data_IF_660327649548
#
_entry.id   IF_660327649548
#
_cell.length_a   1.000
_cell.length_b   1.000
_cell.length_c   1.000
_cell.angle_alpha   90.00
_cell.angle_beta   90.00
_cell.angle_gamma   90.00
#
_symmetry.space_group_name_H-M   'P 1'
#
loop_
_entity.id
_entity.type
_entity.pdbx_description
1 polymer ?
#
# COMPACT_ATOMS: atom_id res chain seq x y z
N UNK A 1 -0.12 -33.35 -12.88
CA UNK A 1 -0.80 -33.88 -12.39
C UNK A 1 -2.13 -32.99 -12.15
N UNK A 2 -3.53 -32.89 -12.17
CA UNK A 2 -4.51 -32.06 -11.53
C UNK A 2 -4.52 -31.41 -10.40
N UNK A 3 -3.99 -31.98 -9.12
CA UNK A 3 -3.77 -32.10 -7.94
C UNK A 3 -2.53 -30.57 -7.78
N UNK A 4 -1.51 -31.08 -8.41
CA UNK A 4 -0.37 -30.08 -8.56
C UNK A 4 -0.50 -28.86 -9.41
N UNK A 5 -1.24 -28.82 -9.93
CA UNK A 5 -1.95 -27.95 -10.90
C UNK A 5 -2.73 -26.37 -10.07
N UNK A 6 -3.28 -27.39 -9.07
CA UNK A 6 -4.50 -26.82 -8.16
C UNK A 6 -3.92 -26.00 -7.31
N UNK A 7 -2.58 -26.85 -6.78
CA UNK A 7 -1.90 -26.43 -5.47
C UNK A 7 -0.88 -25.28 -6.06
N UNK A 8 -0.42 -25.19 -6.88
CA UNK A 8 0.43 -24.39 -7.42
C UNK A 8 -0.35 -23.18 -7.55
N UNK A 9 -1.39 -22.96 -8.47
CA UNK A 9 -2.76 -22.14 -8.79
C UNK A 9 -3.00 -21.55 -7.51
N UNK A 10 -3.49 -22.04 -6.15
CA UNK A 10 -3.63 -21.82 -4.77
C UNK A 10 -2.59 -20.87 -4.39
N UNK A 11 -1.42 -21.47 -4.25
CA UNK A 11 -0.02 -20.93 -3.57
C UNK A 11 0.09 -19.55 -4.73
N UNK A 12 -0.16 -19.26 -5.88
CA UNK A 12 0.03 -18.39 -7.12
C UNK A 12 -0.91 -16.84 -6.34
N UNK A 13 -1.73 -17.69 -6.34
CA UNK A 13 -3.46 -16.49 -5.84
C UNK A 13 -3.03 -15.85 -4.30
N UNK A 14 -3.08 -16.92 -3.65
CA UNK A 14 -2.27 -16.24 -1.89
C UNK A 14 -1.47 -15.40 -2.07
N UNK A 15 -0.40 -15.52 -2.98
CA UNK A 15 0.58 -14.76 -3.18
C UNK A 15 0.24 -13.24 -3.34
N UNK A 16 -0.35 -13.29 -4.48
CA UNK A 16 -0.48 -12.14 -5.17
C UNK A 16 -1.96 -11.27 -4.37
N UNK A 17 -2.54 -12.50 -4.02
CA UNK A 17 -3.95 -11.66 -3.32
C UNK A 17 -3.55 -10.84 -1.26
N UNK A 18 -2.22 -12.14 -0.60
CA UNK A 18 -2.57 -11.94 1.13
C UNK A 18 -1.51 -10.54 1.11
N UNK A 19 -0.71 -9.98 0.35
CA UNK A 19 0.06 -8.47 0.59
C UNK A 19 -0.95 -7.81 0.73
N UNK A 20 -1.56 -7.21 -1.17
CA UNK A 20 -2.42 -6.57 -1.21
C UNK A 20 -3.54 -6.43 -0.48
N UNK A 21 -4.12 -7.40 0.07
CA UNK A 21 -5.44 -7.50 1.13
C UNK A 21 -5.09 -6.91 2.58
N UNK A 22 -4.25 -7.26 2.68
CA UNK A 22 -3.03 -6.66 4.37
C UNK A 22 -3.00 -5.53 4.05
N UNK A 23 -2.27 -4.81 3.50
CA UNK A 23 -2.18 -3.48 3.40
C UNK A 23 -3.47 -2.32 2.56
N UNK A 24 -4.25 -2.79 2.07
CA UNK A 24 -5.11 -2.22 1.48
C UNK A 24 -6.18 -2.24 2.52
N UNK A 25 -6.80 -2.89 3.48
CA UNK A 25 -7.17 -3.55 4.59
C UNK A 25 -6.61 -2.33 5.97
N UNK A 26 -5.37 -2.64 5.98
CA UNK A 26 -4.74 -2.00 7.49
C UNK A 26 -5.04 -0.31 7.01
N UNK A 27 -4.97 -0.04 5.94
CA UNK A 27 -4.96 1.52 5.02
C UNK A 27 -6.02 2.10 5.68
N UNK A 28 -7.62 0.83 5.05
CA UNK A 28 -8.79 1.06 5.42
C UNK A 28 -9.10 1.27 6.40
N UNK A 29 -8.53 0.84 7.71
CA UNK A 29 -8.94 0.30 8.73
C UNK A 29 -8.42 1.91 9.72
N UNK A 30 -7.27 2.50 9.06
CA UNK A 30 -6.75 4.26 9.47
C UNK A 30 -7.71 4.91 8.84
N UNK A 31 -7.93 4.86 7.76
CA UNK A 31 -9.10 5.90 7.12
C UNK A 31 -10.42 5.93 8.07
N UNK A 32 -10.74 4.77 8.49
CA UNK A 32 -12.12 4.72 9.16
C UNK A 32 -11.89 5.15 10.41
N UNK A 33 -10.90 4.70 11.52
CA UNK A 33 -10.74 5.11 12.62
C UNK A 33 -11.03 6.56 12.72
N UNK A 34 -10.03 7.30 11.66
CA UNK A 34 -10.15 8.94 11.83
C UNK A 34 -10.47 9.64 10.67
N UNK A 35 -11.57 9.13 10.42
CA UNK A 35 -12.57 9.44 9.40
C UNK A 35 -12.07 10.45 8.49
N UNK A 36 -13.10 10.72 7.17
CA UNK A 36 -12.59 11.57 6.08
C UNK A 36 -11.70 13.04 6.31
N UNK A 37 -12.21 13.78 7.55
CA UNK A 37 -11.27 15.07 7.39
C UNK A 37 -9.90 15.16 7.59
N UNK A 38 -9.62 13.85 7.32
CA UNK A 38 -7.46 13.59 8.36
C UNK A 38 -6.87 12.97 6.78
N UNK A 39 -5.57 13.50 6.25
CA UNK A 39 -5.26 13.23 5.15
C UNK A 39 -4.00 12.75 5.53
N UNK A 40 -4.09 11.59 4.81
CA UNK A 40 -2.87 10.32 5.52
C UNK A 40 -2.15 10.01 3.65
N UNK A 41 -0.92 10.51 4.36
CA UNK A 41 0.25 10.20 3.25
C UNK A 41 1.31 8.83 3.49
N UNK A 42 1.58 7.98 2.94
CA UNK A 42 2.60 7.02 2.89
C UNK A 42 3.83 7.20 3.07
N UNK A 43 4.42 7.18 3.86
CA UNK A 43 6.42 7.30 3.58
C UNK A 43 6.98 6.32 4.69
N UNK A 44 6.44 5.47 4.31
CA UNK A 44 7.51 3.76 4.54
C UNK A 44 8.30 3.42 3.56
N UNK A 45 8.71 4.15 2.28
CA UNK A 45 9.47 3.25 1.30
C UNK A 45 11.18 3.26 2.23
N UNK A 46 11.43 4.34 3.26
CA UNK A 46 12.90 3.62 4.22
C UNK A 46 12.24 1.82 4.26
N UNK A 47 11.65 1.23 4.94
CA UNK A 47 11.50 0.63 5.41
C UNK A 47 10.68 -0.97 4.80
N UNK A 48 10.44 -0.52 3.81
CA UNK A 48 9.33 -1.74 2.38
C UNK A 48 10.85 -2.74 2.15
N UNK A 49 9.66 -3.48 1.73
CA UNK A 49 10.78 -5.05 1.77
C UNK A 49 11.04 -5.04 0.17
N UNK A 50 11.76 -4.55 0.00
CA UNK A 50 12.05 -4.44 -1.64
C UNK A 50 11.78 -3.55 -2.08
N UNK A 51 12.01 -2.90 -3.52
CA UNK A 51 11.87 -1.86 -4.20
C UNK A 51 10.20 -2.42 -5.07
N UNK A 52 9.95 -3.41 -5.37
CA UNK A 52 8.55 -4.12 -5.58
C UNK A 52 7.70 -3.54 -4.43
N UNK A 53 8.21 -4.34 -2.66
CA UNK A 53 7.68 -3.83 -2.23
C UNK A 53 6.75 -2.39 -1.34
N UNK A 54 7.57 -1.52 -1.71
CA UNK A 54 7.65 -0.43 -1.58
C UNK A 54 6.60 0.04 -2.28
N UNK A 55 6.58 -0.05 -4.13
CA UNK A 55 5.34 -0.19 -5.00
C UNK A 55 4.41 -0.66 -4.43
N UNK A 56 4.30 -1.96 -4.21
CA UNK A 56 3.18 -2.65 -3.66
C UNK A 56 2.42 -1.84 -2.76
N UNK A 57 3.41 -1.25 -1.42
CA UNK A 57 2.98 -0.44 -0.96
C UNK A 57 2.13 0.52 -0.69
N UNK A 58 2.88 1.13 -1.39
CA UNK A 58 2.29 2.32 -1.74
C UNK A 58 1.00 2.37 -2.67
N UNK A 59 0.62 1.40 -3.70
CA UNK A 59 -0.49 1.70 -4.30
C UNK A 59 -1.60 1.11 -3.53
N UNK A 60 -1.39 -0.23 -2.54
CA UNK A 60 -2.35 -0.16 -2.22
C UNK A 60 -2.83 -0.35 -0.65
N UNK A 61 -1.77 0.94 0.00
CA UNK A 61 -1.93 2.19 0.65
C UNK A 61 -3.42 2.82 0.12
N UNK A 62 -3.03 3.16 -1.10
CA UNK A 62 -3.32 4.63 -1.97
C UNK A 62 -5.23 3.70 -2.53
N UNK A 63 -4.97 2.49 -2.77
CA UNK A 63 -6.78 2.01 -2.99
C UNK A 63 -7.35 1.91 -1.53
N UNK A 64 -6.82 1.79 -0.23
CA UNK A 64 -6.98 1.55 1.12
C UNK A 64 -7.83 3.18 1.21
N UNK A 65 -7.81 3.79 1.06
CA UNK A 65 -8.11 5.30 0.97
C UNK A 65 -6.87 6.36 1.49
N UNK A 66 -6.01 5.97 1.28
CA UNK A 66 -4.96 7.20 1.65
C UNK A 66 -4.75 8.42 0.43
N UNK A 67 -4.31 9.50 1.12
CA UNK A 67 -4.40 10.83 0.31
C UNK A 67 -3.08 10.67 -0.77
N UNK A 68 -2.01 10.50 -0.65
CA UNK A 68 -0.87 10.40 -1.31
C UNK A 68 0.39 9.72 -0.65
N UNK A 69 1.85 9.64 -1.57
CA UNK A 69 2.54 9.03 -1.12
C UNK A 69 3.70 9.75 -1.13
N UNK A 70 5.01 9.41 -0.58
CA UNK A 70 6.53 9.96 -0.91
C UNK A 70 7.10 9.01 -1.97
N UNK A 71 6.14 7.85 -2.28
CA UNK A 71 7.36 7.20 -3.18
C UNK A 71 6.89 7.53 -4.75
N UNK A 72 8.13 8.37 -5.08
CA UNK A 72 8.13 9.18 -6.86
C UNK A 72 7.64 8.39 -8.04
N UNK A 73 8.14 7.18 -7.47
CA UNK A 73 7.77 6.22 -9.30
C UNK A 73 6.20 5.56 -8.88
N UNK A 74 6.04 5.22 -7.67
CA UNK A 74 4.57 5.02 -6.88
C UNK A 74 3.64 5.74 -7.81
N UNK A 75 4.09 7.11 -7.94
CA UNK A 75 3.23 7.87 -8.15
C UNK A 75 3.23 8.24 -9.47
N UNK A 76 4.28 7.85 -10.19
CA UNK A 76 4.33 8.24 -11.87
C UNK A 76 3.61 6.89 -12.11
N UNK A 77 4.00 5.79 -12.08
CA UNK A 77 3.13 4.57 -12.00
C UNK A 77 1.78 4.26 -12.15
N UNK A 78 1.36 4.70 -11.01
CA UNK A 78 -0.17 4.28 -10.41
C UNK A 78 -1.16 6.35 -11.05
N UNK A 79 -0.57 7.07 -10.90
CA UNK A 79 -1.47 7.63 -10.75
C UNK A 79 -1.35 8.33 -9.20
N UNK A 80 -1.01 7.92 -8.35
CA UNK A 80 -0.65 8.40 -6.77
C UNK A 80 -0.09 10.03 -6.73
N UNK A 81 -0.85 10.67 -6.49
CA UNK A 81 -0.69 12.07 -5.12
C UNK A 81 0.50 12.08 -4.68
N UNK A 82 2.20 12.70 -5.29
CA UNK A 82 3.15 12.30 -4.55
C UNK A 82 3.09 13.77 -3.70
N UNK A 83 3.91 13.47 -2.11
CA UNK A 83 3.64 14.43 -1.37
C UNK A 83 4.93 14.56 -0.58
N UNK A 84 5.67 15.67 -0.32
CA UNK A 84 7.30 15.70 0.30
C UNK A 84 6.74 15.93 1.73
N UNK A 85 8.60 15.64 2.32
CA UNK A 85 7.93 15.46 4.50
C UNK A 85 7.71 16.71 4.83
N UNK A 86 7.52 17.78 4.17
CA UNK A 86 7.20 19.19 4.47
C UNK A 86 6.07 19.93 4.44
N UNK A 87 5.09 18.90 4.30
CA UNK A 87 3.60 19.33 4.61
C UNK A 87 3.26 18.76 5.67
N UNK A 88 2.77 20.05 6.32
CA UNK A 88 1.83 19.60 7.91
C UNK A 88 0.92 19.43 7.50
N UNK A 89 0.74 18.69 8.66
CA UNK A 89 -1.12 17.66 9.21
C UNK A 89 -0.91 16.22 8.60
N UNK A 90 0.43 15.82 7.82
CA UNK A 90 0.42 14.09 7.46
C UNK A 90 1.11 13.47 8.65
N UNK A 91 0.52 12.04 8.47
CA UNK A 91 0.53 11.10 9.02
C UNK A 91 1.89 10.65 8.46
N UNK A 92 3.23 10.01 9.17
CA UNK A 92 3.81 9.48 8.75
C UNK A 92 3.13 7.96 9.21
N UNK A 93 2.82 6.92 8.56
CA UNK A 93 2.52 5.80 9.09
C UNK A 93 3.94 4.80 8.47
N UNK A 94 4.14 3.53 9.30
CA UNK A 94 4.69 2.21 8.58
C UNK A 94 3.95 1.39 9.22
N UNK A 95 3.65 0.90 7.81
CA UNK A 95 2.33 -0.58 7.34
C UNK A 95 3.34 -1.60 7.18
N UNK A 96 4.77 -1.88 7.42
CA UNK A 96 5.52 -3.03 6.91
C UNK A 96 5.93 -3.42 8.49
#
# INVERSE_FOLDING_TARGET
GPILKAQLLETTFLTLVNYASLVATNAARFRATTGPNKIFHEFGLRRAQGPDGGLSASKYCYLGGFDGTSNVLAGKLFGIPIKGKNIELNFEIHLY
#
